data_IF_359743384349
#
_entry.id   IF_359743384349
#
_cell.length_a   1.000
_cell.length_b   1.000
_cell.length_c   1.000
_cell.angle_alpha   90.00
_cell.angle_beta   90.00
_cell.angle_gamma   90.00
#
_symmetry.space_group_name_H-M   'P 1'
#
loop_
_entity.id
_entity.type
_entity.pdbx_description
1 polymer ?
#
# COMPACT_ATOMS: atom_id res chain seq x y z
N UNK A 1 -15.06 35.63 -0.11
CA UNK A 1 -14.67 35.51 1.31
C UNK A 1 -13.21 34.01 0.94
N UNK A 2 -12.88 34.91 1.43
CA UNK A 2 -11.35 33.63 1.64
C UNK A 2 -11.80 32.63 2.34
N UNK A 3 -12.44 31.73 1.72
CA UNK A 3 -12.39 29.54 2.29
C UNK A 3 -10.73 29.60 3.23
N UNK A 4 -11.16 29.49 4.16
CA UNK A 4 -10.04 29.28 5.32
C UNK A 4 -9.73 27.32 4.71
N UNK A 5 -8.22 27.01 4.57
CA UNK A 5 -8.50 25.54 4.49
C UNK A 5 -7.55 24.74 5.46
N UNK A 6 -8.84 24.05 5.88
CA UNK A 6 -8.43 23.40 7.44
C UNK A 6 -8.18 21.97 6.28
N UNK A 7 -7.00 21.68 7.51
CA UNK A 7 -5.61 20.48 7.02
C UNK A 7 -6.12 19.79 8.24
N UNK A 8 -7.13 18.40 8.23
CA UNK A 8 -6.79 17.88 10.00
C UNK A 8 -6.99 16.23 9.16
N UNK A 9 -6.47 15.18 10.00
CA UNK A 9 -6.86 13.85 10.02
C UNK A 9 -8.56 13.74 10.36
N UNK A 10 -9.38 12.49 9.37
CA UNK A 10 -10.21 12.02 9.77
C UNK A 10 -10.26 11.35 10.79
N UNK A 11 -11.41 11.39 11.65
CA UNK A 11 -11.44 10.16 12.96
C UNK A 11 -11.18 9.21 12.54
N UNK A 12 -10.53 8.10 13.63
CA UNK A 12 -10.49 6.90 13.54
C UNK A 12 -9.05 6.24 12.60
N UNK A 13 -9.09 5.35 11.42
CA UNK A 13 -7.99 5.25 11.24
C UNK A 13 -7.04 6.02 10.87
N UNK A 14 -7.48 7.46 10.24
CA UNK A 14 -6.20 8.25 9.88
C UNK A 14 -5.83 9.42 10.95
N UNK A 15 -6.60 9.17 11.95
CA UNK A 15 -6.00 10.39 13.37
C UNK A 15 -4.54 8.73 14.08
N UNK A 16 -5.25 7.97 13.87
CA UNK A 16 -4.82 6.85 14.74
C UNK A 16 -2.96 6.40 13.90
N UNK A 17 -3.02 6.39 13.22
CA UNK A 17 -1.64 6.54 11.73
C UNK A 17 -1.06 7.83 12.10
N UNK A 18 -1.40 9.05 12.11
CA UNK A 18 -1.17 9.74 12.09
C UNK A 18 -0.58 10.28 13.98
N UNK A 19 -0.98 9.44 14.86
CA UNK A 19 -0.80 9.82 16.43
C UNK A 19 0.12 8.86 16.78
N UNK A 20 0.34 7.45 16.00
CA UNK A 20 1.17 6.14 16.68
C UNK A 20 2.91 6.36 16.56
N UNK A 21 3.12 6.30 17.75
CA UNK A 21 4.89 6.69 18.07
C UNK A 21 5.78 5.95 17.27
N UNK A 22 5.01 4.44 17.04
CA UNK A 22 6.00 3.00 16.20
C UNK A 22 6.93 3.93 15.37
N UNK A 23 8.18 3.23 15.46
CA UNK A 23 9.07 3.15 14.66
C UNK A 23 8.85 2.75 12.92
N UNK A 24 7.71 2.07 12.68
CA UNK A 24 7.39 1.63 11.55
C UNK A 24 5.46 1.60 12.03
N UNK A 25 4.91 2.34 10.81
CA UNK A 25 3.51 2.20 10.90
C UNK A 25 2.97 2.04 9.31
N UNK A 26 2.13 0.75 9.15
CA UNK A 26 1.55 0.77 7.73
C UNK A 26 -0.38 0.76 8.01
N UNK A 27 -0.11 1.53 7.31
CA UNK A 27 -1.48 1.97 7.13
C UNK A 27 -2.48 1.27 6.16
N UNK A 28 -3.30 0.56 5.77
CA UNK A 28 -3.86 -0.55 4.86
C UNK A 28 -4.56 -1.29 5.11
N UNK A 29 -5.24 -1.33 3.98
CA UNK A 29 -6.82 -2.08 3.77
C UNK A 29 -7.55 -1.61 2.42
N UNK A 30 -8.91 -1.32 2.49
CA UNK A 30 -9.95 -1.05 1.20
C UNK A 30 -9.06 0.23 0.35
N UNK A 31 -9.48 0.52 -0.70
CA UNK A 31 -9.44 1.21 -1.60
C UNK A 31 -10.23 3.09 -1.13
N UNK A 32 -9.95 3.86 -1.24
CA UNK A 32 -10.49 5.25 -1.28
C UNK A 32 -9.93 5.51 0.20
N UNK A 33 -9.23 4.61 1.20
CA UNK A 33 -9.42 5.04 2.85
C UNK A 33 -8.67 6.37 3.19
N UNK A 34 -8.26 7.05 2.39
CA UNK A 34 -7.43 8.49 2.37
C UNK A 34 -6.19 8.21 3.30
N UNK A 35 -5.76 6.43 2.82
CA UNK A 35 -4.17 6.36 3.30
C UNK A 35 -3.08 6.92 2.49
N UNK A 36 -3.07 7.56 1.30
CA UNK A 36 -1.67 7.70 0.76
C UNK A 36 -1.95 9.60 0.95
N UNK A 37 -3.37 10.04 0.89
CA UNK A 37 -3.13 11.24 2.10
C UNK A 37 -3.13 11.83 3.15
N UNK A 38 -2.81 10.36 4.30
CA UNK A 38 -2.67 10.26 5.40
C UNK A 38 -0.76 10.52 5.19
N UNK A 39 0.16 9.73 4.26
CA UNK A 39 1.69 9.93 4.14
C UNK A 39 2.09 11.37 3.63
N UNK A 40 1.07 12.32 2.93
CA UNK A 40 1.18 13.55 2.66
C UNK A 40 1.06 14.52 4.19
N UNK A 41 -0.12 14.22 4.97
CA UNK A 41 -0.16 14.78 6.09
C UNK A 41 0.92 14.74 7.30
N UNK A 42 1.19 13.41 7.41
CA UNK A 42 1.99 13.26 8.76
C UNK A 42 3.95 14.19 8.33
N UNK A 43 4.47 14.65 7.29
CA UNK A 43 5.22 15.03 7.22
C UNK A 43 5.11 16.57 8.07
N UNK A 44 3.83 16.97 7.68
CA UNK A 44 3.60 18.43 8.02
C UNK A 44 3.61 18.86 9.82
N UNK A 45 3.49 17.74 10.42
CA UNK A 45 4.00 18.49 12.07
C UNK A 45 5.58 18.14 12.52
N UNK A 46 6.44 18.55 11.35
CA UNK A 46 7.51 18.59 11.58
C UNK A 46 8.33 19.89 10.33
N UNK A 47 7.42 20.27 9.27
CA UNK A 47 8.18 20.91 8.51
C UNK A 47 8.71 22.37 9.14
N UNK A 48 8.04 22.62 10.48
CA UNK A 48 9.12 23.61 11.19
C UNK A 48 10.02 23.65 11.57
N UNK A 49 10.22 22.17 11.96
CA UNK A 49 12.30 21.61 12.27
C UNK A 49 13.02 22.02 11.66
N UNK A 50 14.31 22.77 11.71
CA UNK A 50 15.39 22.95 10.25
C UNK A 50 15.92 21.62 10.65
N UNK A 51 16.71 21.32 9.26
CA UNK A 51 17.03 19.94 8.56
C UNK A 51 16.46 19.09 8.96
N UNK A 52 14.69 19.01 8.85
CA UNK A 52 13.91 17.97 8.95
C UNK A 52 13.58 17.28 7.04
N UNK A 53 14.18 16.30 6.98
CA UNK A 53 14.12 15.68 5.57
C UNK A 53 13.21 14.71 5.87
N UNK A 54 12.31 14.13 4.33
CA UNK A 54 11.66 13.11 4.55
C UNK A 54 11.25 12.67 3.04
N UNK A 55 11.45 11.69 2.21
CA UNK A 55 11.15 11.26 0.85
C UNK A 55 9.68 10.16 1.16
N UNK A 56 8.78 10.61 0.17
CA UNK A 56 7.92 9.46 -0.20
C UNK A 56 8.14 9.12 -1.21
N UNK A 57 7.90 7.62 -1.51
CA UNK A 57 7.96 6.98 -2.50
C UNK A 57 7.12 6.36 -3.29
N UNK A 58 6.93 5.96 -4.49
CA UNK A 58 6.30 5.11 -5.19
C UNK A 58 6.52 4.11 -6.24
N UNK A 59 6.30 3.00 -6.56
CA UNK A 59 7.16 2.22 -7.25
C UNK A 59 7.65 2.49 -8.89
N UNK A 60 6.74 3.42 -9.47
CA UNK A 60 6.78 4.42 -10.93
C UNK A 60 7.14 5.61 -10.61
N UNK A 61 7.92 6.62 -11.47
CA UNK A 61 8.42 7.92 -11.65
C UNK A 61 6.91 8.27 -11.83
N UNK A 62 6.20 8.02 -12.47
CA UNK A 62 5.10 8.57 -13.60
C UNK A 62 3.57 8.56 -12.49
N UNK A 63 3.59 7.94 -11.60
CA UNK A 63 2.87 7.34 -10.43
C UNK A 63 2.72 9.05 -9.25
N UNK A 64 3.96 9.14 -9.42
CA UNK A 64 3.92 10.52 -8.40
C UNK A 64 3.50 11.62 -9.35
N UNK A 65 3.54 11.95 -10.81
CA UNK A 65 3.20 13.10 -11.52
C UNK A 65 1.88 13.33 -12.02
N UNK A 66 1.49 11.36 -12.58
CA UNK A 66 0.17 11.73 -12.91
C UNK A 66 -1.13 12.74 -12.06
N UNK A 67 -2.27 12.76 -12.73
CA UNK A 67 -2.96 13.51 -12.20
C UNK A 67 -3.84 11.97 -10.88
N UNK A 68 -4.37 12.90 -9.85
CA UNK A 68 -4.26 12.21 -8.61
C UNK A 68 -3.14 11.43 -7.90
N UNK A 69 -2.31 11.83 -8.42
CA UNK A 69 -1.08 11.47 -8.26
C UNK A 69 -0.21 12.37 -6.37
N UNK A 70 0.90 11.65 -6.23
CA UNK A 70 1.31 12.13 -4.85
C UNK A 70 2.15 13.48 -4.76
N UNK A 71 2.59 14.12 -6.04
CA UNK A 71 2.83 15.53 -6.11
C UNK A 71 1.66 16.69 -6.29
N UNK A 72 1.00 16.39 -7.37
CA UNK A 72 -0.52 16.45 -7.39
C UNK A 72 -2.02 17.09 -6.14
N UNK A 73 -1.44 16.05 -5.09
CA UNK A 73 -2.30 16.08 -4.44
C UNK A 73 -1.00 17.05 -3.48
N UNK A 74 -0.43 16.67 -3.19
CA UNK A 74 0.87 17.91 -2.07
C UNK A 74 0.54 19.41 -2.71
N UNK A 75 0.68 19.21 -4.17
CA UNK A 75 0.45 21.02 -4.54
C UNK A 75 -1.01 21.31 -4.31
N UNK A 76 -1.70 20.71 -3.69
CA UNK A 76 -3.51 21.34 -3.35
C UNK A 76 -2.91 21.59 -2.15
N UNK A 77 -1.56 21.43 -1.21
CA UNK A 77 -1.76 21.35 0.49
C UNK A 77 -0.50 22.45 0.93
N UNK A 78 0.71 21.44 0.57
CA UNK A 78 1.99 22.55 0.85
C UNK A 78 2.20 23.59 0.83
N UNK A 79 1.62 23.87 -0.71
CA UNK A 79 2.12 25.53 -0.85
C UNK A 79 0.92 26.72 0.03
N UNK A 80 -0.14 26.08 0.55
CA UNK A 80 -0.72 26.72 1.68
C UNK A 80 -0.09 27.14 3.04
N UNK A 81 0.81 26.39 3.25
CA UNK A 81 1.92 25.61 4.36
C UNK A 81 3.29 27.04 4.07
N UNK A 82 3.42 27.49 3.05
CA UNK A 82 4.73 28.05 2.42
C UNK A 82 5.66 27.11 2.05
N UNK A 83 5.02 26.08 1.31
CA UNK A 83 6.03 25.40 0.77
C UNK A 83 6.32 25.35 -0.86
N UNK A 84 7.47 25.61 -1.07
CA UNK A 84 8.07 25.97 -2.22
C UNK A 84 8.37 24.78 -3.25
N UNK A 85 7.66 24.77 -4.17
CA UNK A 85 7.87 23.72 -4.93
C UNK A 85 9.00 23.44 -6.08
N UNK A 86 9.31 22.39 -6.55
CA UNK A 86 10.73 22.28 -7.48
C UNK A 86 10.60 20.80 -8.09
N UNK A 87 10.61 20.80 -9.62
CA UNK A 87 10.39 19.84 -10.45
C UNK A 87 11.74 19.17 -10.44
N UNK A 88 13.16 19.56 -10.02
CA UNK A 88 13.96 18.80 -10.60
C UNK A 88 15.20 19.31 -9.38
N UNK A 89 16.29 18.36 -9.37
CA UNK A 89 16.34 17.45 -9.77
C UNK A 89 15.56 15.95 -10.15
N UNK A 90 14.52 16.35 -8.47
CA UNK A 90 14.01 15.14 -7.86
C UNK A 90 12.31 16.23 -7.41
N UNK A 91 11.11 15.90 -7.94
CA UNK A 91 9.83 16.58 -7.40
C UNK A 91 9.85 16.63 -5.79
N UNK A 92 10.06 17.94 -5.08
CA UNK A 92 10.21 18.40 -3.72
C UNK A 92 9.61 19.22 -3.21
N UNK A 93 9.25 19.84 -2.29
CA UNK A 93 9.12 20.96 -2.05
C UNK A 93 9.62 21.89 -0.03
N UNK A 94 9.89 22.66 -0.31
CA UNK A 94 11.02 23.04 0.75
C UNK A 94 10.27 24.20 1.63
N UNK A 95 10.06 24.12 2.83
CA UNK A 95 9.28 24.82 3.75
C UNK A 95 10.38 25.96 4.29
N UNK A 96 9.72 26.81 4.75
CA UNK A 96 10.16 28.73 5.26
C UNK A 96 11.53 27.88 6.30
N UNK A 97 11.35 26.56 7.11
CA UNK A 97 11.88 26.45 8.10
C UNK A 97 13.23 25.43 7.77
N UNK A 98 13.45 25.31 6.37
CA UNK A 98 14.79 24.78 5.53
C UNK A 98 14.08 23.57 5.36
N UNK A 99 13.20 22.74 6.08
CA UNK A 99 12.53 21.59 5.98
C UNK A 99 12.45 20.83 4.65
N UNK A 100 12.73 19.64 3.87
CA UNK A 100 12.51 19.09 2.78
C UNK A 100 11.69 17.74 2.56
N UNK A 101 10.69 18.04 1.67
CA UNK A 101 9.77 16.61 1.32
C UNK A 101 10.03 16.60 -0.15
N UNK A 102 10.27 15.18 -0.47
CA UNK A 102 10.61 14.89 -1.88
C UNK A 102 10.02 13.67 -2.31
N UNK A 103 9.65 13.78 -3.23
CA UNK A 103 8.85 12.32 -3.76
C UNK A 103 10.21 11.70 -4.93
N UNK A 104 10.35 10.45 -4.40
CA UNK A 104 11.16 9.37 -5.30
C UNK A 104 10.53 8.00 -5.63
N UNK A 105 11.13 7.60 -6.81
CA UNK A 105 11.09 6.02 -6.65
C UNK A 105 11.47 4.84 -7.03
N UNK A 106 11.25 3.71 -6.72
CA UNK A 106 12.06 2.54 -6.62
C UNK A 106 11.47 1.58 -7.54
N UNK A 107 12.15 1.47 -8.80
CA UNK A 107 11.41 0.42 -9.97
C UNK A 107 12.39 -0.70 -10.02
N UNK A 108 13.26 -0.78 -9.87
CA UNK A 108 14.85 -1.54 -9.87
C UNK A 108 14.97 -1.68 -8.65
N UNK A 109 15.95 -2.48 -8.40
CA UNK A 109 16.16 -3.19 -6.94
C UNK A 109 17.30 -2.31 -6.88
N UNK A 110 18.43 -2.25 -7.65
CA UNK A 110 19.51 -1.49 -8.02
C UNK A 110 19.37 0.39 -7.27
N UNK A 111 17.81 0.99 -7.48
CA UNK A 111 17.79 2.16 -7.62
C UNK A 111 18.13 2.58 -6.31
N UNK A 112 17.96 1.65 -5.05
CA UNK A 112 17.73 2.06 -3.90
C UNK A 112 19.65 2.51 -3.27
N UNK A 113 20.62 2.12 -4.52
CA UNK A 113 22.05 2.38 -4.32
C UNK A 113 22.10 3.93 -4.62
N UNK A 114 21.30 4.35 -5.36
CA UNK A 114 21.17 6.32 -5.72
C UNK A 114 21.34 6.78 -4.21
N UNK A 115 20.30 6.10 -2.94
CA UNK A 115 20.40 6.21 -1.50
C UNK A 115 21.23 5.99 -0.73
N UNK A 116 22.37 5.40 -0.95
CA UNK A 116 23.47 5.14 -0.25
C UNK A 116 23.60 6.08 0.83
N UNK A 117 24.07 7.13 0.45
CA UNK A 117 24.40 8.89 1.26
C UNK A 117 24.01 8.78 2.02
N UNK A 118 22.73 8.91 1.74
CA UNK A 118 20.90 9.75 2.49
C UNK A 118 21.25 9.61 3.40
N UNK A 119 20.56 10.94 4.47
CA UNK A 119 20.03 10.67 5.92
C UNK A 119 18.83 11.29 5.21
N UNK A 120 17.97 10.19 5.74
CA UNK A 120 16.04 10.59 5.59
C UNK A 120 15.77 10.45 7.32
N UNK A 121 14.93 11.31 7.81
CA UNK A 121 13.90 11.74 9.16
C UNK A 121 13.11 10.37 8.68
N UNK A 122 12.12 11.17 7.77
CA UNK A 122 10.60 10.70 7.36
C UNK A 122 10.95 10.02 6.02
N UNK A 123 10.90 8.45 6.33
CA UNK A 123 10.43 7.43 4.95
C UNK A 123 9.50 7.17 4.96
N UNK A 124 8.40 7.01 3.79
CA UNK A 124 7.61 6.59 3.62
C UNK A 124 7.30 6.19 1.73
N UNK A 125 6.37 4.71 1.78
CA UNK A 125 6.19 4.26 0.44
C UNK A 125 4.90 4.08 0.63
N UNK A 126 4.31 4.53 -0.55
CA UNK A 126 2.70 4.36 -0.72
C UNK A 126 2.41 3.41 -1.69
N UNK A 127 1.42 2.39 -1.90
CA UNK A 127 1.83 1.59 -1.70
C UNK A 127 2.57 0.15 -2.04
N UNK A 128 3.01 -0.06 -0.80
CA UNK A 128 4.14 -0.24 -0.02
C UNK A 128 4.25 -1.91 -0.86
N UNK A 129 3.09 -2.70 -1.19
CA UNK A 129 2.78 -3.86 -1.81
C UNK A 129 3.51 -4.07 -3.07
N UNK A 130 3.92 -3.14 -3.48
CA UNK A 130 4.52 -3.09 -5.11
C UNK A 130 6.10 -3.16 -4.97
N UNK A 131 6.61 -2.51 -4.03
CA UNK A 131 7.67 -2.85 -3.75
C UNK A 131 8.50 -4.12 -3.41
N UNK A 132 9.00 -4.16 -3.36
CA UNK A 132 10.47 -5.51 -2.23
C UNK A 132 10.72 -5.69 -1.19
N UNK A 133 10.46 -6.52 -0.44
CA UNK A 133 11.33 -6.11 1.17
C UNK A 133 12.59 -6.15 0.92
N UNK A 134 13.62 -6.35 -0.29
CA UNK A 134 14.99 -6.22 0.28
C UNK A 134 14.94 -4.85 -0.39
N UNK A 135 14.29 -3.91 -1.03
CA UNK A 135 14.03 -2.45 -1.29
C UNK A 135 13.81 -1.44 0.18
N UNK A 136 12.61 -1.91 0.60
CA UNK A 136 12.50 -1.40 2.16
C UNK A 136 12.95 -1.37 2.91
N UNK A 137 13.85 -2.58 3.21
CA UNK A 137 14.57 -2.79 4.37
C UNK A 137 16.07 -2.27 4.01
N UNK A 138 16.63 -2.12 2.64
CA UNK A 138 18.00 -1.28 2.23
C UNK A 138 17.75 0.02 2.83
N UNK A 139 16.07 0.67 2.19
CA UNK A 139 15.92 2.27 2.66
C UNK A 139 16.18 2.38 4.48
N UNK A 140 15.69 1.61 5.27
CA UNK A 140 15.70 2.18 6.09
C UNK A 140 16.60 2.18 7.25
N UNK A 141 17.77 1.19 6.24
CA UNK A 141 19.52 1.83 6.84
C UNK A 141 19.47 3.26 6.73
N UNK A 142 19.10 3.83 5.66
CA UNK A 142 19.35 5.51 6.18
C UNK A 142 18.11 6.36 6.74
N UNK A 143 16.91 5.50 7.30
CA UNK A 143 16.37 6.26 8.19
C UNK A 143 17.27 6.46 9.53
N UNK A 144 17.96 7.77 9.01
CA UNK A 144 18.67 8.25 10.24
C UNK A 144 18.47 10.03 10.38
N UNK A 145 18.48 10.54 11.64
CA UNK A 145 18.18 12.14 11.67
C UNK A 145 19.06 12.92 12.48
N UNK A 146 19.32 13.66 12.46
CA UNK A 146 20.39 15.19 13.16
C UNK A 146 19.28 16.54 13.47
N UNK A 147 18.23 16.05 12.73
CA UNK A 147 17.37 17.37 13.36
C UNK A 147 16.67 17.26 14.82
N UNK A 148 16.72 16.40 15.49
CA UNK A 148 16.41 15.81 17.01
C UNK A 148 15.35 15.46 16.43
N UNK A 149 14.18 15.04 15.35
CA UNK A 149 12.96 14.61 15.53
C UNK A 149 13.77 13.18 15.11
N UNK A 150 13.15 11.83 15.90
CA UNK A 150 13.35 10.58 15.99
C UNK A 150 13.59 9.86 14.40
N UNK A 151 13.48 9.50 13.65
CA UNK A 151 13.17 8.60 12.20
C UNK A 151 12.70 8.01 12.23
N UNK A 152 11.40 7.77 11.11
CA UNK A 152 10.58 6.74 11.03
C UNK A 152 9.97 6.68 9.87
N UNK A 153 9.20 5.21 9.87
CA UNK A 153 8.69 4.96 8.56
C UNK A 153 7.54 4.64 8.82
N UNK A 154 6.73 5.30 7.32
CA UNK A 154 5.20 5.19 7.03
C UNK A 154 5.01 4.48 5.71
N UNK A 155 4.30 3.49 5.83
CA UNK A 155 3.57 2.52 4.68
C UNK A 155 2.19 2.58 4.71
N UNK A 156 1.82 3.19 3.00
CA UNK A 156 0.40 3.17 2.76
C UNK A 156 0.38 1.65 1.81
N UNK A 157 -0.61 1.07 2.07
CA UNK A 157 -0.84 0.06 1.08
C UNK A 157 -2.38 -0.96 0.88
N UNK A 158 -2.45 -1.40 0.11
CA UNK A 158 -3.52 -2.34 -0.17
C UNK A 158 -3.52 -3.73 0.06
N UNK A 159 -4.43 -4.52 -0.09
CA UNK A 159 -4.39 -5.72 0.36
C UNK A 159 -3.62 -6.56 -0.74
N UNK A 160 -2.53 -7.24 -1.07
CA UNK A 160 -2.03 -7.95 -1.85
C UNK A 160 -1.54 -9.98 -1.39
N UNK A 161 -2.10 -10.55 -1.87
CA UNK A 161 -1.76 -12.22 -1.28
C UNK A 161 -0.46 -12.29 -1.33
N UNK A 162 -0.31 -11.96 -2.27
CA UNK A 162 1.27 -12.67 -2.83
C UNK A 162 2.74 -11.53 -2.78
N UNK A 163 2.00 -10.12 -2.30
CA UNK A 163 3.29 -9.59 -1.47
C UNK A 163 3.07 -9.96 0.00
N UNK A 164 5.01 -9.58 -0.01
CA UNK A 164 5.56 -9.55 1.13
C UNK A 164 4.98 -9.34 2.98
N UNK A 165 4.29 -7.81 2.36
CA UNK A 165 3.21 -7.56 3.56
C UNK A 165 2.42 -8.48 4.30
N UNK A 166 1.65 -8.69 3.48
CA UNK A 166 0.85 -9.65 3.65
C UNK A 166 1.63 -11.01 4.73
N UNK A 167 2.64 -11.54 4.75
CA UNK A 167 3.05 -11.94 5.57
C UNK A 167 3.63 -11.45 6.84
N UNK A 168 3.96 -10.03 6.20
CA UNK A 168 4.82 -8.84 8.12
C UNK A 168 3.54 -8.97 8.55
N UNK A 169 2.19 -8.67 7.83
CA UNK A 169 1.30 -8.18 8.83
C UNK A 169 0.39 -9.24 9.51
N UNK A 170 0.68 -10.84 8.88
CA UNK A 170 0.52 -11.91 9.66
C UNK A 170 -0.40 -12.04 10.61
N UNK A 171 0.56 -11.44 12.07
CA UNK A 171 -0.63 -11.25 13.46
C UNK A 171 -1.43 -10.27 13.31
N UNK A 172 -1.78 -9.80 12.65
CA UNK A 172 -2.76 -8.49 12.84
C UNK A 172 -3.87 -8.71 11.53
N UNK A 173 -3.92 -10.03 10.94
CA UNK A 173 -4.71 -10.46 10.09
C UNK A 173 -5.06 -11.98 10.32
N UNK A 174 -6.21 -12.24 10.22
CA UNK A 174 -7.21 -13.16 10.82
C UNK A 174 -6.67 -14.66 9.58
N UNK A 175 -6.14 -15.52 9.47
CA UNK A 175 -5.82 -16.23 8.92
C UNK A 175 -6.17 -17.15 8.37
N UNK A 176 -7.82 -17.75 8.96
CA UNK A 176 -8.51 -18.02 8.29
C UNK A 176 -9.68 -17.45 7.53
N UNK A 177 -9.72 -15.99 7.76
CA UNK A 177 -10.88 -15.16 7.16
C UNK A 177 -9.63 -14.34 6.27
N UNK A 178 -8.66 -14.07 6.46
CA UNK A 178 -8.05 -12.84 5.81
C UNK A 178 -7.95 -11.62 5.88
N UNK A 179 -9.28 -11.34 6.88
CA UNK A 179 -9.51 -9.75 7.33
C UNK A 179 -8.12 -9.50 8.08
N UNK A 180 -8.51 -8.32 8.34
CA UNK A 180 -7.61 -7.17 10.06
C UNK A 180 -8.29 -7.80 10.96
N UNK A 181 -7.57 -8.44 12.16
CA UNK A 181 -8.38 -8.37 13.41
C UNK A 181 -8.30 -7.19 13.59
N UNK A 182 -9.82 -6.38 13.78
CA UNK A 182 -10.21 -5.30 14.27
C UNK A 182 -8.88 -4.81 15.94
N UNK A 183 -9.25 -6.06 17.05
CA UNK A 183 -8.57 -5.76 18.15
C UNK A 183 -7.23 -5.74 18.02
N UNK A 184 -6.62 -6.06 16.90
CA UNK A 184 -5.09 -5.87 17.24
C UNK A 184 -4.67 -4.60 16.35
N UNK A 185 -5.81 -4.01 15.44
CA UNK A 185 -5.55 -2.91 14.72
C UNK A 185 -4.83 -1.50 15.49
N UNK A 186 -3.86 -1.37 15.51
CA UNK A 186 -2.98 -0.24 16.31
C UNK A 186 -2.09 -0.67 17.59
N UNK A 187 -2.21 -2.03 17.66
CA UNK A 187 -1.29 -2.87 18.93
C UNK A 187 0.35 -2.91 18.31
N UNK A 188 1.11 -1.65 19.44
CA UNK A 188 2.59 -1.70 18.43
C UNK A 188 3.19 -3.52 19.14
N UNK A 189 4.20 -4.23 18.43
CA UNK A 189 4.79 -5.03 18.43
C UNK A 189 6.08 -4.82 18.16
N UNK A 190 6.96 -5.36 18.43
CA UNK A 190 8.50 -5.23 18.40
C UNK A 190 9.58 -6.38 17.69
N UNK A 191 9.88 -5.57 16.51
CA UNK A 191 10.44 -6.67 14.96
C UNK A 191 12.19 -6.26 15.41
N UNK A 192 12.94 -7.62 15.36
CA UNK A 192 14.56 -7.42 15.08
C UNK A 192 14.64 -8.37 14.25
N UNK A 193 15.94 -8.32 13.75
CA UNK A 193 16.30 -9.26 12.62
C UNK A 193 17.87 -10.12 13.45
N UNK A 194 17.03 -11.11 13.18
CA UNK A 194 18.88 -12.22 13.41
C UNK A 194 19.22 -13.02 12.20
N UNK A 195 20.13 -13.28 11.91
CA UNK A 195 20.65 -13.55 10.56
C UNK A 195 19.78 -13.72 9.11
N UNK A 196 19.16 -12.47 9.14
CA UNK A 196 18.37 -12.72 8.82
C UNK A 196 16.62 -12.79 8.41
N UNK A 197 16.46 -13.17 9.39
CA UNK A 197 15.19 -13.85 9.88
C UNK A 197 14.15 -12.59 10.59
N UNK A 198 13.65 -12.59 10.81
CA UNK A 198 11.85 -11.56 11.15
C UNK A 198 12.04 -12.04 12.64
N UNK A 199 12.05 -11.74 13.79
CA UNK A 199 11.82 -11.91 15.23
C UNK A 199 10.69 -11.43 15.61
N UNK A 200 9.47 -11.45 16.33
CA UNK A 200 8.30 -10.77 16.76
C UNK A 200 8.14 -11.03 17.92
N UNK A 201 8.20 -9.76 19.13
CA UNK A 201 8.33 -9.81 20.44
C UNK A 201 6.73 -8.92 20.82
N UNK A 202 5.60 -9.28 21.79
CA UNK A 202 5.09 -8.27 22.26
C UNK A 202 6.02 -6.90 23.26
N UNK A 203 6.72 -7.03 23.67
CA UNK A 203 7.28 -5.92 24.06
C UNK A 203 9.30 -6.23 23.70
N UNK A 204 9.61 -4.77 23.99
CA UNK A 204 11.69 -4.92 23.63
C UNK A 204 12.04 -5.88 24.17
N UNK A 205 11.81 -6.40 26.21
CA UNK A 205 11.99 -7.05 26.87
C UNK A 205 12.08 -8.70 26.50
N UNK A 206 10.76 -9.15 26.10
CA UNK A 206 10.96 -10.98 25.11
C UNK A 206 11.68 -10.68 24.07
N UNK A 207 12.23 -9.85 23.68
CA UNK A 207 13.42 -10.36 22.37
C UNK A 207 14.91 -9.99 22.93
N UNK A 208 15.44 -9.18 24.21
CA UNK A 208 16.50 -8.89 24.94
C UNK A 208 17.11 -11.11 24.71
N UNK A 209 16.20 -11.98 24.67
CA UNK A 209 16.75 -13.33 25.29
C UNK A 209 17.22 -13.68 23.83
N UNK A 210 17.34 -13.18 22.55
CA UNK A 210 18.21 -13.33 20.92
C UNK A 210 19.37 -12.58 21.12
N UNK A 211 20.17 -11.77 22.01
CA UNK A 211 21.13 -11.58 22.26
C UNK A 211 21.17 -10.54 21.52
N UNK A 212 19.89 -9.33 21.45
CA UNK A 212 20.05 -8.33 20.88
C UNK A 212 19.89 -6.97 22.00
N UNK A 213 20.27 -5.78 21.58
CA UNK A 213 19.89 -4.80 23.00
C UNK A 213 18.99 -4.58 22.52
N UNK A 214 18.43 -3.40 23.65
CA UNK A 214 16.60 -3.34 23.51
C UNK A 214 16.16 -2.18 22.93
N UNK A 215 17.16 -1.04 21.97
CA UNK A 215 17.42 -0.63 20.90
C UNK A 215 17.27 -1.44 19.51
N UNK A 216 18.06 -2.25 19.64
CA UNK A 216 17.74 -3.16 18.11
C UNK A 216 16.37 -3.21 17.33
N UNK A 217 15.50 -3.25 18.66
CA UNK A 217 14.05 -3.78 18.38
C UNK A 217 13.16 -2.26 17.71
N UNK A 218 12.43 -2.24 16.45
CA UNK A 218 11.89 -1.56 15.92
C UNK A 218 10.42 -1.82 16.22
N UNK A 219 9.57 -0.33 17.12
CA UNK A 219 8.18 -0.80 17.27
C UNK A 219 7.26 -0.64 15.69
N UNK A 220 6.57 -1.53 15.82
CA UNK A 220 5.98 -1.64 14.72
C UNK A 220 4.47 -1.52 14.76
N UNK A 221 3.56 -1.24 13.74
CA UNK A 221 1.94 -0.92 14.25
C UNK A 221 1.40 -1.46 12.81
N UNK A 222 0.44 -1.67 12.68
CA UNK A 222 -0.83 -1.40 11.22
C UNK A 222 -1.90 -1.47 12.00
N UNK A 223 -2.30 -0.01 10.96
CA UNK A 223 -3.74 0.18 10.98
C UNK A 223 -4.76 0.26 9.82
N UNK A 224 -5.80 -0.66 10.18
CA UNK A 224 -6.52 -1.18 9.07
C UNK A 224 -7.50 -0.05 9.13
N UNK A 225 -8.21 -0.05 7.47
CA UNK A 225 -8.72 1.10 7.16
C UNK A 225 -9.64 0.19 6.55
N UNK A 226 -11.08 0.79 5.71
CA UNK A 226 -11.92 0.79 5.28
C UNK A 226 -12.49 1.91 4.56
N UNK A 227 -13.18 1.93 3.95
CA UNK A 227 -13.92 3.49 2.84
C UNK A 227 -14.53 3.94 3.72
N UNK A 228 -15.29 3.38 5.01
CA UNK A 228 -15.73 4.02 5.30
C UNK A 228 -15.19 5.20 7.02
N UNK A 229 -13.54 4.97 6.68
CA UNK A 229 -12.95 5.60 7.79
C UNK A 229 -12.29 6.50 6.60
N UNK A 230 -13.18 7.16 5.72
CA UNK A 230 -12.74 8.75 4.81
C UNK A 230 -14.49 8.83 4.17
N UNK A 231 -15.06 9.90 5.45
CA UNK A 231 -16.88 9.77 5.51
C UNK A 231 -16.71 11.37 3.76
N UNK A 232 -15.28 11.89 3.95
CA UNK A 232 -15.54 13.00 3.11
C UNK A 232 -15.24 12.81 2.11
N UNK A 233 -14.45 11.59 1.58
CA UNK A 233 -14.84 11.05 0.02
C UNK A 233 -16.40 10.42 -0.05
N UNK A 234 -16.69 9.99 0.55
CA UNK A 234 -18.58 9.23 0.27
C UNK A 234 -19.03 10.24 0.26
N UNK A 235 -19.01 11.79 1.15
CA UNK A 235 -19.79 12.69 1.10
C UNK A 235 -19.94 13.28 -0.33
N UNK A 236 -18.60 13.69 -0.80
CA UNK A 236 -18.37 14.28 -1.98
C UNK A 236 -18.58 13.37 -3.67
N UNK A 237 -18.28 12.31 -3.11
CA UNK A 237 -19.07 11.24 -4.03
C UNK A 237 -19.14 9.83 -3.89
N UNK A 238 -20.71 9.57 -3.41
CA UNK A 238 -21.12 8.76 -3.03
C UNK A 238 -21.67 7.81 -3.63
N UNK A 239 -20.87 7.83 -5.14
CA UNK A 239 -21.43 7.11 -6.51
C UNK A 239 -19.67 6.21 -6.58
N UNK A 240 -18.88 6.22 -5.96
CA UNK A 240 -17.06 5.74 -5.49
C UNK A 240 -17.78 4.17 -5.40
N UNK A 241 -18.46 3.82 -4.57
CA UNK A 241 -19.11 2.90 -3.60
C UNK A 241 -19.44 2.29 -4.91
N UNK A 242 -20.36 2.51 -5.55
CA UNK A 242 -21.06 1.58 -6.65
C UNK A 242 -19.94 0.84 -7.72
N UNK A 243 -18.67 1.97 -8.18
CA UNK A 243 -17.68 1.43 -9.10
C UNK A 243 -16.68 0.12 -7.87
N UNK A 244 -16.55 0.45 -6.85
CA UNK A 244 -15.82 -0.78 -6.25
C UNK A 244 -16.95 -2.33 -6.13
N UNK A 245 -18.27 -1.94 -6.07
CA UNK A 245 -19.00 -3.25 -6.53
C UNK A 245 -19.16 -3.63 -7.52
N UNK A 246 -18.75 -3.20 -8.28
CA UNK A 246 -18.63 -3.76 -9.92
C UNK A 246 -17.54 -4.24 -10.10
N UNK A 247 -16.43 -4.14 -9.32
CA UNK A 247 -15.34 -5.17 -9.32
C UNK A 247 -15.53 -6.72 -9.56
N UNK A 248 -14.59 -7.41 -10.69
CA UNK A 248 -14.38 -8.70 -10.20
C UNK A 248 -14.61 -9.03 -8.36
N UNK A 249 -14.73 -10.35 -8.15
CA UNK A 249 -14.52 -11.01 -7.30
C UNK A 249 -13.74 -10.90 -6.09
N UNK A 250 -12.48 -10.86 -6.62
CA UNK A 250 -11.29 -10.76 -6.35
C UNK A 250 -10.90 -9.73 -5.87
N UNK A 251 -10.90 -8.70 -6.40
CA UNK A 251 -10.74 -7.33 -7.09
C UNK A 251 -11.63 -6.35 -5.80
N UNK A 252 -12.74 -6.62 -5.86
CA UNK A 252 -14.13 -6.63 -4.73
C UNK A 252 -13.62 -6.58 -3.41
N UNK A 253 -13.22 -8.07 -2.86
CA UNK A 253 -12.64 -8.12 -1.68
C UNK A 253 -11.68 -7.93 -1.08
N UNK A 254 -10.68 -7.55 -1.99
CA UNK A 254 -9.35 -6.85 -2.13
C UNK A 254 -9.42 -4.98 -1.39
N UNK A 255 -10.11 -4.58 -2.63
CA UNK A 255 -10.20 -3.04 -2.64
C UNK A 255 -11.34 -2.71 -2.01
N UNK A 256 -12.30 -3.25 -1.60
CA UNK A 256 -13.89 -2.60 -1.18
C UNK A 256 -13.66 -3.82 0.00
N UNK A 257 -13.37 -5.07 0.55
CA UNK A 257 -13.88 -5.55 1.55
C UNK A 257 -12.39 -5.60 2.54
N UNK A 258 -11.24 -5.51 1.91
CA UNK A 258 -9.98 -5.42 2.34
C UNK A 258 -9.16 -6.82 2.73
N UNK A 259 -9.82 -7.63 2.21
CA UNK A 259 -8.87 -8.81 2.27
C UNK A 259 -7.30 -9.28 1.99
N UNK A 260 -6.64 -9.61 2.82
CA UNK A 260 -5.75 -9.84 2.58
C UNK A 260 -4.88 -11.61 1.90
N UNK A 261 -6.01 -12.52 2.02
CA UNK A 261 -5.88 -13.57 1.81
C UNK A 261 -6.23 -14.09 0.34
N UNK A 262 -6.94 -13.57 0.11
CA UNK A 262 -7.81 -13.81 -1.21
C UNK A 262 -7.12 -13.70 -2.27
N UNK A 263 -6.95 -14.95 -3.31
CA UNK A 263 -6.22 -15.04 -4.62
C UNK A 263 -6.99 -15.16 -5.42
N UNK A 264 -6.99 -15.14 -7.08
CA UNK A 264 -7.69 -16.13 -8.10
C UNK A 264 -7.66 -17.59 -7.91
N UNK A 265 -8.61 -17.95 -7.99
CA UNK A 265 -8.21 -19.74 -7.83
C UNK A 265 -9.12 -19.79 -9.11
N UNK A 266 -9.20 -20.94 -9.85
CA UNK A 266 -10.14 -21.25 -10.91
C UNK A 266 -11.05 -21.75 -10.91
N UNK A 267 -12.39 -21.39 -11.60
CA UNK A 267 -13.50 -21.09 -11.23
C UNK A 267 -14.13 -19.83 -10.85
N UNK A 268 -13.41 -19.11 -9.93
CA UNK A 268 -13.88 -17.57 -9.57
C UNK A 268 -13.83 -16.79 -10.46
N UNK A 269 -13.17 -16.90 -11.67
CA UNK A 269 -13.56 -15.99 -13.06
C UNK A 269 -15.27 -16.18 -13.92
N UNK A 270 -16.18 -17.14 -13.59
CA UNK A 270 -16.53 -17.80 -13.90
C UNK A 270 -17.50 -18.22 -12.98
N UNK A 271 -18.00 -17.72 -11.91
CA UNK A 271 -18.67 -18.90 -10.45
C UNK A 271 -20.14 -18.78 -11.20
N UNK A 272 -20.36 -20.32 -10.75
CA UNK A 272 -21.68 -21.04 -11.32
C UNK A 272 -22.61 -20.19 -10.99
N UNK A 273 -23.13 -19.52 -10.17
CA UNK A 273 -23.92 -18.90 -9.65
C UNK A 273 -24.48 -17.44 -10.14
N UNK A 274 -23.11 -17.08 -11.03
CA UNK A 274 -23.34 -15.56 -12.09
C UNK A 274 -23.87 -16.01 -13.37
N UNK A 275 -24.09 -17.25 -13.69
CA UNK A 275 -24.31 -17.92 -15.30
C UNK A 275 -25.32 -18.77 -14.48
N UNK A 276 -26.59 -18.11 -15.75
CA UNK A 276 -27.82 -18.64 -16.18
C UNK A 276 -27.63 -19.83 -16.77
N UNK A 277 -27.90 -21.41 -16.30
CA UNK A 277 -27.49 -22.51 -16.86
C UNK A 277 -29.19 -22.65 -17.43
N UNK A 278 -28.84 -22.82 -19.04
CA UNK A 278 -29.71 -22.83 -20.43
C UNK A 278 -29.99 -24.58 -20.47
N UNK A 279 -30.99 -25.24 -20.17
CA UNK A 279 -31.33 -26.76 -20.47
C UNK A 279 -31.45 -26.85 -22.58
N UNK A 280 -32.13 -25.51 -22.59
CA UNK A 280 -32.85 -25.36 -24.53
C UNK A 280 -31.83 -24.47 -24.94
N UNK A 281 -31.55 -25.07 -26.77
CA UNK A 281 -30.90 -23.95 -27.40
C UNK A 281 -32.17 -22.76 -27.60
N UNK A 282 -31.25 -21.64 -27.62
CA UNK A 282 -31.71 -20.61 -28.21
C UNK A 282 -32.51 -20.22 -29.29
N UNK A 283 -33.71 -20.04 -29.46
CA UNK A 283 -34.42 -20.05 -31.36
C UNK A 283 -33.67 -18.68 -31.80
N UNK A 284 -33.70 -18.04 -31.12
CA UNK A 284 -33.45 -16.14 -31.81
C UNK A 284 -31.80 -15.56 -31.87
N UNK A 285 -31.06 -17.33 -32.22
CA UNK A 285 -29.84 -16.87 -32.90
C UNK A 285 -29.71 -16.15 -33.73
N UNK A 286 -29.00 -14.92 -34.14
CA UNK A 286 -28.83 -14.11 -35.04
C UNK A 286 -27.69 -13.86 -35.28
N UNK A 287 -26.62 -14.81 -34.89
CA UNK A 287 -24.90 -15.02 -35.23
C UNK A 287 -24.31 -16.13 -34.64
N UNK A 288 -23.50 -16.64 -35.29
CA UNK A 288 -22.79 -17.90 -34.68
C UNK A 288 -21.47 -17.39 -34.78
N UNK A 289 -20.35 -17.21 -33.42
CA UNK A 289 -19.27 -17.46 -33.64
C UNK A 289 -18.60 -18.36 -33.10
N UNK A 290 -17.07 -18.75 -33.97
CA UNK A 290 -16.17 -20.06 -33.14
C UNK A 290 -15.33 -19.42 -32.92
N UNK A 291 -14.40 -19.62 -31.78
CA UNK A 291 -13.34 -19.41 -31.00
C UNK A 291 -12.41 -20.90 -31.08
N UNK A 292 -10.90 -20.58 -31.43
CA UNK A 292 -10.24 -21.59 -31.00
C UNK A 292 -9.16 -21.64 -30.02
N UNK A 293 -8.76 -22.14 -29.25
CA UNK A 293 -8.02 -22.51 -28.25
C UNK A 293 -6.96 -22.95 -28.82
N UNK A 294 -5.67 -22.35 -29.28
CA UNK A 294 -4.53 -23.05 -30.30
C UNK A 294 -3.83 -23.57 -29.04
N UNK A 295 -2.86 -24.65 -29.10
CA UNK A 295 -2.36 -25.88 -28.33
C UNK A 295 -0.90 -26.50 -29.67
N UNK A 296 0.15 -25.60 -28.73
CA UNK A 296 1.25 -25.97 -30.22
C UNK A 296 2.59 -26.56 -29.31
N UNK A 297 2.06 -27.15 -27.79
CA UNK A 297 3.42 -27.76 -27.53
C UNK A 297 3.74 -28.88 -27.88
N UNK A 298 5.15 -29.38 -27.66
CA UNK A 298 5.78 -30.28 -27.99
C UNK A 298 5.83 -31.61 -26.69
N UNK A 299 5.91 -32.80 -27.82
CA UNK A 299 5.23 -34.01 -26.59
C UNK A 299 6.73 -34.68 -25.95
N UNK A 300 6.65 -34.80 -24.77
CA UNK A 300 7.86 -35.01 -23.69
C UNK A 300 7.56 -36.30 -23.19
N UNK A 301 8.45 -36.93 -22.99
CA UNK A 301 8.10 -38.65 -22.29
C UNK A 301 7.57 -38.20 -21.05
N UNK A 302 6.44 -38.46 -20.58
CA UNK A 302 5.20 -38.66 -19.46
C UNK A 302 5.11 -37.70 -19.22
N UNK A 303 4.71 -36.64 -20.16
CA UNK A 303 3.47 -35.37 -20.22
C UNK A 303 2.73 -35.17 -21.42
N UNK A 304 1.38 -35.94 -21.02
CA UNK A 304 0.21 -35.49 -22.38
C UNK A 304 0.22 -34.07 -22.68
N UNK A 305 0.32 -33.54 -24.13
CA UNK A 305 0.12 -32.39 -24.73
C UNK A 305 -1.26 -32.03 -24.54
N UNK A 306 -1.50 -30.74 -24.74
CA UNK A 306 -2.87 -30.29 -24.62
C UNK A 306 -3.56 -30.00 -26.36
N UNK A 307 -4.85 -30.41 -26.82
CA UNK A 307 -5.22 -30.21 -27.88
C UNK A 307 -6.07 -28.73 -28.58
N UNK A 308 -5.42 -28.83 -29.97
CA UNK A 308 -6.39 -27.48 -29.95
C UNK A 308 -7.70 -27.51 -29.94
N UNK A 309 -8.73 -26.92 -29.43
CA UNK A 309 -10.22 -27.24 -29.34
C UNK A 309 -10.41 -25.95 -29.90
N UNK A 310 -12.11 -26.02 -30.40
CA UNK A 310 -12.86 -25.29 -30.89
C UNK A 310 -14.20 -25.23 -30.06
N UNK A 311 -14.68 -24.09 -29.65
CA UNK A 311 -15.74 -23.90 -29.19
C UNK A 311 -17.06 -23.11 -30.33
N UNK A 312 -17.47 -23.78 -30.47
CA UNK A 312 -19.03 -22.92 -31.41
C UNK A 312 -19.75 -22.12 -30.83
N UNK A 313 -20.06 -20.54 -30.61
CA UNK A 313 -21.82 -20.34 -30.02
C UNK A 313 -22.11 -19.82 -30.92
N UNK A 314 -23.62 -19.57 -30.49
CA UNK A 314 -24.96 -18.59 -31.45
C UNK A 314 -25.89 -19.43 -30.64
#
# INVERSE_FOLDING_TARGET
MNESLILRPQPGAQEKFLSTPADIAIYGGAGGAGKSHALLLEPIRHIHVPGFGGVIFRRESKELTMEGGLVSKAMGMYPYLGGVYRSQPTPSFTFPSGARISFGHLNQEREVFAWQGSEICYLAFDEGSHFSDSQINYMMSRNRSTCGVSPYVRISTNPDADSWIAEFLSWWIDQETGYAIKERGGVIRYLIRVDGQRIWGDSREELEQYGCELLDAKSVTFIPATITDNPILLSKDPGYLANLKGLSFVEKSRLLDGNWKIRPAAGMYFPRYDTTIIDWVPTDVIKWVRSWDLAASEEQEGKHVDWTSGMKVG
#
